data_IF_097236800185
#
_entry.id   IF_097236800185
#
_cell.length_a   1.000
_cell.length_b   1.000
_cell.length_c   1.000
_cell.angle_alpha   90.00
_cell.angle_beta   90.00
_cell.angle_gamma   90.00
#
_symmetry.space_group_name_H-M   'P 1'
#
loop_
_entity.id
_entity.type
_entity.pdbx_description
1 polymer ?
#
# COMPACT_ATOMS: atom_id res chain seq x y z
N UNK A 1 -12.41 10.34 -8.49
CA UNK A 1 -13.06 9.25 -7.83
C UNK A 1 -13.51 8.08 -8.59
N UNK A 2 -12.95 7.11 -8.85
CA UNK A 2 -13.16 5.86 -9.51
C UNK A 2 -13.71 4.58 -8.98
N UNK A 3 -13.76 4.52 -7.41
CA UNK A 3 -14.27 3.96 -6.37
C UNK A 3 -15.63 2.78 -6.83
N UNK A 4 -15.74 1.89 -6.41
CA UNK A 4 -17.09 1.20 -6.71
C UNK A 4 -16.98 0.77 -8.14
N UNK A 5 -16.85 0.84 -9.44
CA UNK A 5 -16.65 0.78 -10.47
C UNK A 5 -16.50 -0.40 -11.33
N UNK A 6 -16.14 -1.60 -10.78
CA UNK A 6 -16.02 -3.30 -11.07
C UNK A 6 -14.96 -3.36 -12.09
N UNK A 7 -13.89 -2.29 -11.92
CA UNK A 7 -12.79 -1.79 -12.43
C UNK A 7 -12.04 -3.03 -12.33
N UNK A 8 -11.86 -4.00 -13.36
CA UNK A 8 -10.43 -5.01 -13.90
C UNK A 8 -9.53 -4.22 -14.17
N UNK A 9 -9.26 -3.25 -14.49
CA UNK A 9 -8.02 -1.98 -14.85
C UNK A 9 -8.32 -0.85 -14.82
N UNK A 10 -7.44 -0.02 -14.67
CA UNK A 10 -7.54 1.20 -15.00
C UNK A 10 -8.13 1.77 -16.39
N UNK A 11 -9.44 2.11 -16.96
CA UNK A 11 -9.73 2.46 -17.92
C UNK A 11 -8.86 3.20 -18.94
N UNK A 12 -8.82 2.53 -20.45
CA UNK A 12 -7.48 3.34 -21.00
C UNK A 12 -8.17 4.48 -21.50
N UNK A 13 -9.18 4.79 -21.81
CA UNK A 13 -9.86 6.23 -22.39
C UNK A 13 -9.32 7.46 -21.29
N UNK A 14 -9.06 7.02 -20.00
CA UNK A 14 -8.62 8.14 -19.14
C UNK A 14 -7.72 8.54 -19.64
N UNK A 15 -6.66 7.77 -20.06
CA UNK A 15 -5.30 8.73 -19.92
C UNK A 15 -5.12 9.31 -21.27
N UNK A 16 -6.42 9.25 -22.35
CA UNK A 16 -6.22 10.28 -23.17
C UNK A 16 -7.03 11.18 -22.95
N UNK A 17 -7.95 11.09 -22.12
CA UNK A 17 -8.72 12.62 -21.52
C UNK A 17 -8.31 12.96 -20.37
N UNK A 18 -7.32 12.86 -19.45
CA UNK A 18 -6.84 13.68 -19.00
C UNK A 18 -4.96 14.14 -18.97
N UNK A 19 -4.70 14.17 -20.28
CA UNK A 19 -3.39 14.21 -20.52
C UNK A 19 -2.81 15.50 -20.42
N UNK A 20 -3.50 16.62 -20.13
CA UNK A 20 -3.37 17.92 -20.41
C UNK A 20 -3.28 18.31 -18.45
N UNK A 21 -3.45 17.62 -17.93
CA UNK A 21 -4.30 17.98 -16.21
C UNK A 21 -3.37 16.63 -14.70
N UNK A 22 -2.70 16.05 -16.21
CA UNK A 22 -1.99 14.78 -15.12
C UNK A 22 -1.17 14.93 -13.60
N UNK A 23 -0.38 16.27 -14.11
CA UNK A 23 0.85 17.10 -12.82
C UNK A 23 -0.65 17.78 -12.09
N UNK A 24 -1.77 17.91 -12.40
CA UNK A 24 -2.68 18.66 -10.71
C UNK A 24 -3.05 17.19 -10.23
N UNK A 25 -3.04 16.32 -10.47
CA UNK A 25 -4.24 14.98 -9.77
C UNK A 25 -2.49 14.74 -9.31
N UNK A 26 -3.30 14.80 -7.96
CA UNK A 26 -2.78 14.40 -6.21
C UNK A 26 -3.48 13.07 -5.54
N UNK A 27 -4.43 12.95 -5.87
CA UNK A 27 -5.57 11.76 -5.23
C UNK A 27 -6.42 11.19 -6.03
N UNK A 28 -5.99 10.09 -6.20
CA UNK A 28 -6.27 8.84 -7.05
C UNK A 28 -7.28 7.52 -5.90
N UNK A 29 -8.35 8.01 -5.91
CA UNK A 29 -9.09 6.51 -5.73
C UNK A 29 -9.99 5.13 -6.81
N UNK A 30 -9.25 4.12 -6.39
CA UNK A 30 -9.80 2.92 -6.75
C UNK A 30 -10.36 2.17 -5.96
N UNK A 31 -10.66 2.18 -5.16
CA UNK A 31 -11.34 1.03 -4.09
C UNK A 31 -12.34 0.87 -4.47
N UNK A 32 -12.60 -0.39 -4.26
CA UNK A 32 -13.58 -1.33 -3.76
C UNK A 32 -13.82 -1.71 -5.56
N UNK A 33 -12.66 -2.33 -6.26
CA UNK A 33 -12.68 -2.99 -7.60
C UNK A 33 -12.47 -4.08 -7.70
N UNK A 34 -12.00 -4.90 -8.78
CA UNK A 34 -11.51 -6.14 -9.23
C UNK A 34 -9.79 -6.40 -9.27
N UNK A 35 -9.76 -5.29 -9.26
CA UNK A 35 -7.75 -4.58 -9.99
C UNK A 35 -7.35 -6.06 -9.41
N UNK A 36 -6.37 -6.52 -10.53
CA UNK A 36 -5.64 -7.92 -9.94
C UNK A 36 -4.31 -7.44 -10.02
N UNK A 37 -4.01 -6.10 -10.81
CA UNK A 37 -2.65 -5.52 -10.56
C UNK A 37 -2.63 -3.91 -11.02
N UNK A 38 -1.66 -3.22 -10.46
CA UNK A 38 -1.57 -1.92 -11.08
C UNK A 38 -0.31 -1.72 -11.64
N UNK A 39 -0.70 -0.96 -13.36
CA UNK A 39 -0.26 -1.06 -14.42
C UNK A 39 1.07 -0.03 -14.23
N UNK A 40 2.33 -0.81 -15.02
CA UNK A 40 3.34 0.59 -15.26
C UNK A 40 2.62 2.01 -15.29
N UNK A 41 2.19 1.81 -16.78
CA UNK A 41 1.61 3.21 -16.79
C UNK A 41 1.31 3.86 -15.98
N UNK A 42 -0.14 3.28 -15.44
CA UNK A 42 -0.83 4.00 -14.40
C UNK A 42 0.05 4.89 -13.53
N UNK A 43 1.37 4.20 -12.70
CA UNK A 43 2.32 4.69 -11.78
C UNK A 43 2.98 6.07 -12.52
N UNK A 44 3.23 5.81 -14.07
CA UNK A 44 4.27 6.71 -14.48
C UNK A 44 3.25 7.80 -15.10
N UNK A 45 1.97 7.61 -15.13
CA UNK A 45 1.63 9.19 -16.25
C UNK A 45 1.15 10.03 -14.48
N UNK A 46 0.34 9.18 -13.68
CA UNK A 46 0.62 9.76 -12.10
C UNK A 46 1.27 9.79 -11.49
N UNK A 47 2.11 10.63 -11.57
CA UNK A 47 3.62 11.17 -10.69
C UNK A 47 3.94 11.49 -9.57
N UNK A 48 2.63 12.56 -9.98
CA UNK A 48 1.99 13.28 -8.89
C UNK A 48 1.11 12.63 -7.68
N UNK A 49 1.13 11.82 -7.95
CA UNK A 49 0.28 11.42 -6.45
C UNK A 49 0.88 11.49 -5.53
N UNK A 50 -0.12 11.94 -4.44
CA UNK A 50 -0.13 12.52 -2.66
C UNK A 50 -0.37 11.25 -2.16
N UNK A 51 -1.74 10.73 -2.45
CA UNK A 51 -2.67 9.87 -2.03
C UNK A 51 -3.22 8.90 -3.52
N UNK A 52 -2.82 7.47 -2.86
CA UNK A 52 -3.57 6.24 -3.07
C UNK A 52 -4.32 5.37 -2.70
N UNK A 53 -5.59 5.19 -3.31
CA UNK A 53 -6.49 4.59 -2.28
C UNK A 53 -7.04 3.17 -3.00
N UNK A 54 -6.62 1.99 -3.16
CA UNK A 54 -6.45 0.57 -3.46
C UNK A 54 -7.16 -0.31 -2.32
N UNK A 55 -7.74 0.25 -1.35
CA UNK A 55 -8.44 -0.87 -0.97
C UNK A 55 -9.93 -1.47 -1.50
N UNK A 56 -9.63 -2.79 -0.90
CA UNK A 56 -10.92 -3.69 -1.84
C UNK A 56 -10.59 -4.18 -3.01
N UNK A 57 -9.53 -5.05 -3.28
CA UNK A 57 -9.12 -5.05 -4.30
C UNK A 57 -8.66 -6.44 -4.49
N UNK A 58 -8.18 -7.21 -5.48
CA UNK A 58 -7.55 -8.41 -5.41
C UNK A 58 -5.37 -8.21 -5.74
N UNK A 59 -5.09 -6.85 -5.61
CA UNK A 59 -3.73 -6.73 -5.57
C UNK A 59 -3.06 -8.04 -4.61
N UNK A 60 -2.04 -8.20 -5.17
CA UNK A 60 -0.82 -9.22 -5.15
C UNK A 60 0.62 -8.45 -4.83
N UNK A 61 0.70 -7.60 -5.83
CA UNK A 61 1.89 -7.11 -5.89
C UNK A 61 1.42 -5.68 -6.56
N UNK A 62 3.01 -4.86 -6.36
CA UNK A 62 3.23 -3.56 -7.05
C UNK A 62 3.56 -3.33 -8.33
N UNK A 63 3.93 -2.85 -8.82
CA UNK A 63 4.92 -2.88 -10.33
C UNK A 63 5.98 -1.92 -9.50
N UNK A 64 7.41 -2.27 -10.43
CA UNK A 64 8.47 -1.61 -9.39
C UNK A 64 8.71 0.09 -9.39
N UNK A 65 7.47 0.26 -10.85
CA UNK A 65 7.79 1.49 -10.92
C UNK A 65 6.84 2.96 -9.67
N UNK A 66 6.30 2.01 -8.69
CA UNK A 66 5.85 3.00 -7.50
C UNK A 66 6.87 3.34 -6.87
N UNK A 67 8.37 3.18 -6.80
CA UNK A 67 9.43 3.57 -6.57
C UNK A 67 9.74 5.35 -6.68
N UNK A 68 9.23 5.44 -8.29
CA UNK A 68 8.41 6.96 -9.27
C UNK A 68 7.95 7.58 -8.22
N UNK A 69 6.86 7.21 -7.46
CA UNK A 69 5.88 8.50 -6.58
C UNK A 69 6.56 8.99 -5.95
N UNK A 70 7.58 10.16 -6.22
CA UNK A 70 8.25 10.50 -5.09
C UNK A 70 7.37 11.71 -4.41
N UNK A 71 6.28 11.61 -4.55
CA UNK A 71 5.24 12.66 -3.99
C UNK A 71 4.58 11.67 -2.69
N UNK A 72 4.22 10.56 -3.01
CA UNK A 72 3.24 9.97 -2.61
C UNK A 72 3.64 10.34 -1.06
N UNK A 73 2.41 10.16 -0.22
CA UNK A 73 2.12 10.59 1.21
C UNK A 73 1.63 9.17 1.99
N UNK A 74 0.58 8.89 1.18
CA UNK A 74 -0.13 8.08 1.78
C UNK A 74 -0.69 6.91 0.74
N UNK A 75 -1.01 5.57 1.46
CA UNK A 75 -1.34 4.43 -0.01
C UNK A 75 -2.22 3.59 1.19
N UNK A 76 -3.46 2.81 0.54
CA UNK A 76 -4.04 2.27 1.31
C UNK A 76 -4.16 0.84 0.09
N UNK A 77 -4.06 0.03 0.52
CA UNK A 77 -3.79 -1.66 0.09
C UNK A 77 -4.76 -2.08 1.01
N UNK A 78 -5.42 -1.18 1.86
CA UNK A 78 -6.32 -3.00 2.87
C UNK A 78 -7.09 -3.79 1.79
N UNK A 79 -7.12 -4.92 2.63
CA UNK A 79 -8.54 -5.63 1.79
C UNK A 79 -8.51 -6.13 0.54
N UNK A 80 -6.54 -6.79 0.19
CA UNK A 80 -6.57 -7.04 -1.10
C UNK A 80 -5.90 -8.81 -0.72
N UNK A 81 -4.60 -9.22 -1.32
CA UNK A 81 -4.22 -10.35 -1.34
C UNK A 81 -2.85 -10.76 -1.18
N UNK A 82 -2.30 -9.28 -0.43
CA UNK A 82 -0.25 -9.44 -0.43
C UNK A 82 -0.35 -10.59 0.64
N UNK A 83 0.31 -11.11 0.22
CA UNK A 83 1.56 -12.38 0.58
C UNK A 83 2.94 -12.33 1.43
N UNK A 84 3.21 -11.09 1.43
CA UNK A 84 4.26 -10.13 2.11
C UNK A 84 4.05 -8.61 1.78
N UNK A 85 5.29 -8.16 2.37
CA UNK A 85 5.02 -6.54 2.54
C UNK A 85 5.21 -6.30 0.93
N UNK A 86 4.95 -5.31 0.28
CA UNK A 86 5.06 -4.90 -1.03
C UNK A 86 6.38 -4.01 -1.11
N UNK A 87 7.64 -4.99 -1.43
CA UNK A 87 9.01 -4.11 -0.85
C UNK A 87 9.15 -2.57 -1.85
N UNK A 88 9.16 -2.45 -3.17
CA UNK A 88 8.66 -1.29 -3.46
C UNK A 88 8.30 -0.18 -3.09
N UNK A 89 7.23 0.19 -1.74
CA UNK A 89 7.07 0.95 -1.05
C UNK A 89 7.94 1.78 -0.08
N UNK A 90 9.23 1.09 0.19
CA UNK A 90 10.40 1.05 1.25
C UNK A 90 11.25 1.86 0.39
N UNK A 91 10.96 2.27 -1.22
CA UNK A 91 12.08 3.01 -1.32
C UNK A 91 10.95 4.68 -1.90
N UNK A 92 10.04 4.35 -1.31
CA UNK A 92 9.11 5.82 -1.64
C UNK A 92 9.37 6.67 -0.16
N UNK A 93 10.67 7.75 -0.52
CA UNK A 93 11.06 7.90 0.82
C UNK A 93 9.94 9.11 1.34
N UNK A 94 9.07 9.75 0.16
CA UNK A 94 7.93 10.75 0.97
C UNK A 94 6.65 9.74 1.98
N UNK A 95 6.34 8.98 1.69
CA UNK A 95 5.65 8.04 2.44
C UNK A 95 5.53 7.76 3.97
N UNK A 96 4.02 8.46 4.70
CA UNK A 96 4.21 8.45 6.08
C UNK A 96 2.79 7.74 6.09
N UNK A 97 2.09 7.42 5.30
CA UNK A 97 1.17 5.90 5.62
C UNK A 97 0.91 5.17 5.11
N UNK A 98 0.91 4.06 5.60
CA UNK A 98 0.80 3.12 4.65
C UNK A 98 -0.09 2.18 5.69
N UNK A 99 -1.39 1.53 4.53
CA UNK A 99 -2.64 0.85 5.16
C UNK A 99 -2.61 -1.13 4.43
N UNK A 100 -2.33 -1.93 5.04
CA UNK A 100 -2.17 -3.28 4.64
C UNK A 100 -2.76 -4.19 5.33
N UNK A 101 -3.63 -3.50 6.03
CA UNK A 101 -5.06 -4.05 6.86
C UNK A 101 -5.92 -5.34 6.12
N UNK A 102 -6.44 -6.38 6.91
CA UNK A 102 -6.75 -7.12 6.13
C UNK A 102 -6.33 -7.68 4.86
N UNK A 103 -5.28 -8.30 4.89
CA UNK A 103 -4.17 -9.16 3.73
C UNK A 103 -3.63 -10.81 4.25
N UNK A 104 -2.67 -10.60 3.41
CA UNK A 104 -2.38 -12.34 3.39
C UNK A 104 -0.92 -12.31 4.40
N UNK A 105 0.00 -10.94 4.38
CA UNK A 105 1.11 -10.78 5.13
C UNK A 105 1.44 -11.43 6.14
N UNK A 106 2.50 -12.66 5.86
CA UNK A 106 2.77 -13.50 7.08
C UNK A 106 4.32 -12.58 7.62
N UNK A 107 5.40 -12.28 6.72
CA UNK A 107 6.82 -11.78 6.79
C UNK A 107 6.76 -9.81 6.47
N UNK A 108 7.55 -9.50 7.01
CA UNK A 108 7.85 -8.13 6.64
C UNK A 108 9.20 -7.65 6.87
N UNK A 109 10.07 -7.00 5.95
CA UNK A 109 11.15 -6.46 5.86
C UNK A 109 11.67 -5.92 6.48
N UNK A 110 11.93 -5.71 8.08
CA UNK A 110 12.48 -5.21 9.48
C UNK A 110 13.56 -4.05 9.12
N UNK A 111 14.37 -4.47 8.38
CA UNK A 111 15.51 -3.45 7.95
C UNK A 111 15.33 -2.75 7.31
N UNK A 112 14.34 -3.22 5.79
CA UNK A 112 13.60 -1.56 5.20
C UNK A 112 12.86 -1.03 5.46
N UNK A 113 11.83 -1.63 6.62
CA UNK A 113 11.16 -0.65 7.09
C UNK A 113 11.51 0.20 8.06
N UNK A 114 12.64 -0.28 8.86
CA UNK A 114 13.43 1.03 9.75
C UNK A 114 13.79 2.27 8.74
N UNK A 115 14.48 2.00 7.36
CA UNK A 115 14.88 2.61 6.97
C UNK A 115 14.05 3.60 6.10
N UNK A 116 13.02 3.16 6.73
CA UNK A 116 11.69 4.41 5.92
C UNK A 116 11.24 5.72 6.55
N UNK A 117 12.36 6.67 6.62
CA UNK A 117 12.39 7.78 7.29
C UNK A 117 11.17 8.45 7.46
N UNK A 118 10.26 9.02 6.31
CA UNK A 118 8.89 9.75 6.81
C UNK A 118 7.93 8.57 7.07
N UNK A 119 8.01 7.65 7.42
CA UNK A 119 6.87 6.77 7.25
C UNK A 119 6.27 7.13 8.77
N UNK A 120 5.21 7.15 9.07
CA UNK A 120 4.74 7.82 10.89
C UNK A 120 3.31 6.59 11.15
N UNK A 121 3.17 5.96 10.02
CA UNK A 121 1.94 4.54 10.40
C UNK A 121 1.94 3.23 9.60
N UNK A 122 1.87 2.38 9.95
CA UNK A 122 1.69 1.13 9.10
C UNK A 122 0.91 0.02 9.99
N UNK A 123 -0.16 -0.16 9.41
CA UNK A 123 -1.37 -1.11 9.66
C UNK A 123 -1.10 -2.51 9.02
N UNK A 124 -0.79 -3.55 9.45
CA UNK A 124 -1.10 -4.88 9.53
C UNK A 124 -1.87 -5.79 10.20
N UNK A 125 -3.11 -4.74 10.55
CA UNK A 125 -3.93 -5.50 12.06
C UNK A 125 -4.48 -6.70 10.37
N UNK A 126 -5.46 -7.74 10.95
CA UNK A 126 -5.46 -8.67 10.13
C UNK A 126 -4.87 -9.24 9.00
N UNK A 127 -3.99 -9.64 9.33
CA UNK A 127 -2.64 -10.14 8.73
C UNK A 127 -2.11 -11.05 9.51
N UNK A 128 -1.90 -12.70 8.85
CA UNK A 128 -0.87 -13.67 9.94
C UNK A 128 0.44 -13.11 10.18
N UNK A 129 1.02 -11.92 10.16
CA UNK A 129 2.23 -11.83 10.84
C UNK A 129 2.74 -12.16 11.78
N UNK A 130 3.56 -12.71 11.71
CA UNK A 130 4.67 -13.54 13.29
C UNK A 130 4.87 -12.76 14.11
N UNK A 131 4.50 -13.22 15.94
CA UNK A 131 5.27 -12.37 16.75
C UNK A 131 6.27 -11.89 16.58
N UNK A 132 7.42 -12.43 16.13
CA UNK A 132 8.83 -11.97 16.35
C UNK A 132 8.39 -10.80 15.32
N UNK A 133 7.62 -9.93 14.59
CA UNK A 133 7.48 -8.45 13.87
C UNK A 133 7.53 -7.87 14.97
N UNK A 134 6.46 -8.36 15.96
CA UNK A 134 6.10 -7.00 17.08
C UNK A 134 7.65 -7.08 18.00
N UNK A 135 8.19 -7.83 18.00
CA UNK A 135 9.87 -7.81 18.82
C UNK A 135 10.81 -7.05 17.55
N UNK A 136 10.87 -7.73 16.67
CA UNK A 136 12.30 -6.71 16.16
C UNK A 136 11.67 -5.40 15.71
N UNK A 137 10.21 -5.03 14.98
CA UNK A 137 10.40 -3.81 14.92
C UNK A 137 10.19 -2.88 15.77
N UNK A 138 8.79 -2.60 16.49
CA UNK A 138 8.83 -2.06 17.87
C UNK A 138 10.19 -0.72 18.17
N UNK A 139 11.45 -1.79 18.77
CA UNK A 139 12.52 -0.57 19.08
C UNK A 139 13.48 0.32 17.71
N UNK A 140 13.09 -0.56 16.53
CA UNK A 140 13.94 -0.32 15.65
C UNK A 140 13.12 0.93 14.68
N UNK A 141 11.81 1.20 15.06
CA UNK A 141 10.62 2.20 14.17
C UNK A 141 10.58 3.35 14.92
N UNK A 142 10.21 4.39 14.27
CA UNK A 142 9.57 5.79 14.99
C UNK A 142 8.65 6.22 14.75
N UNK A 143 7.73 4.92 14.31
CA UNK A 143 6.19 4.74 13.86
C UNK A 143 5.32 4.34 14.60
N UNK A 144 4.25 4.39 14.06
CA UNK A 144 2.94 3.67 14.56
C UNK A 144 2.75 2.54 13.97
N UNK A 145 3.03 1.49 14.68
CA UNK A 145 3.40 -0.19 13.82
C UNK A 145 1.81 -0.54 14.78
N UNK A 146 0.20 -0.83 13.38
CA UNK A 146 -0.66 -1.35 13.99
C UNK A 146 -0.71 -3.10 13.94
N UNK A 147 -0.54 -3.77 14.88
CA UNK A 147 -0.83 -4.90 14.95
C UNK A 147 -2.42 -6.14 15.23
N UNK A 148 -2.50 -7.04 14.92
CA UNK A 148 -3.89 -7.63 15.83
C UNK A 148 -3.51 -7.92 17.31
N UNK A 149 -4.43 -7.58 17.67
CA UNK A 149 -4.17 -8.16 19.40
C UNK A 149 -3.58 -9.90 19.25
N UNK A 150 -2.65 -10.28 20.11
CA UNK A 150 -2.81 -11.26 20.46
C UNK A 150 -3.74 -12.37 20.62
N UNK A 151 -3.98 -13.26 20.15
CA UNK A 151 -5.20 -14.42 20.21
C UNK A 151 -5.16 -14.81 21.58
N UNK A 152 -5.54 -15.13 22.60
CA UNK A 152 -5.16 -15.71 23.98
C UNK A 152 -5.02 -17.06 23.46
N UNK A 153 -3.90 -17.59 23.85
CA UNK A 153 -4.00 -18.97 24.01
C UNK A 153 -4.24 -19.96 23.89
N UNK A 154 -5.30 -20.63 23.54
CA UNK A 154 -6.38 -21.72 24.03
C UNK A 154 -5.76 -22.33 25.18
N UNK A 155 -6.16 -22.18 26.50
CA UNK A 155 -6.17 -23.11 27.12
C UNK A 155 -6.26 -24.35 27.27
N UNK A 156 -5.77 -25.29 27.00
CA UNK A 156 -5.97 -27.03 26.87
C UNK A 156 -6.22 -27.18 27.85
#
# INVERSE_FOLDING_TARGET
DLANCKLMTFPVGIYKAMRSVTEGIHHISLANNELKSLTSRFVTTFSQLRELNLAGNYLHRLPEEVTSLLHLRAINLSRNRFRRFPEPLAAVTALETIDLEENEIAEVPVEKLASMASLRSLNLRANPVGPEVRLLVRPLVPFDLLLSPEEPIPKA
#
